data_IF_811151650404
#
_entry.id   IF_811151650404
#
_cell.length_a   1.000
_cell.length_b   1.000
_cell.length_c   1.000
_cell.angle_alpha   90.00
_cell.angle_beta   90.00
_cell.angle_gamma   90.00
#
_symmetry.space_group_name_H-M   'P 1'
#
loop_
_entity.id
_entity.type
_entity.pdbx_description
1 polymer ?
#
# COMPACT_ATOMS: atom_id res chain seq x y z
N UNK A 1 -42.43 2.61 -3.65
CA UNK A 1 -41.61 1.72 -4.93
C UNK A 1 -41.01 2.94 -5.65
N UNK A 2 -40.86 4.20 -6.18
CA UNK A 2 -40.37 5.26 -6.62
C UNK A 2 -38.85 5.56 -6.00
N UNK A 3 -39.05 5.60 -4.51
CA UNK A 3 -37.67 6.54 -4.15
C UNK A 3 -36.28 5.60 -3.86
N UNK A 4 -36.64 4.10 -4.09
CA UNK A 4 -35.32 3.07 -4.06
C UNK A 4 -34.31 3.62 -5.32
N UNK A 5 -34.99 3.23 -6.00
CA UNK A 5 -34.53 3.51 -7.54
C UNK A 5 -33.53 4.49 -8.05
N UNK A 6 -34.49 5.51 -7.72
CA UNK A 6 -33.34 7.40 -7.51
C UNK A 6 -32.25 7.10 -6.71
N UNK A 7 -32.05 6.25 -5.55
CA UNK A 7 -30.86 5.92 -4.63
C UNK A 7 -29.80 5.51 -5.15
N UNK A 8 -30.20 4.40 -5.70
CA UNK A 8 -29.32 3.11 -6.50
C UNK A 8 -28.89 3.82 -7.87
N UNK A 9 -29.80 4.69 -8.41
CA UNK A 9 -28.91 5.48 -9.81
C UNK A 9 -27.90 6.60 -9.06
N UNK A 10 -27.95 7.02 -8.21
CA UNK A 10 -27.35 8.25 -7.57
C UNK A 10 -25.88 7.54 -6.99
N UNK A 11 -26.47 6.02 -6.56
CA UNK A 11 -24.93 5.63 -5.63
C UNK A 11 -23.93 4.87 -6.86
N UNK A 12 -24.81 4.40 -8.41
CA UNK A 12 -23.95 3.86 -9.37
C UNK A 12 -23.63 5.04 -10.25
N UNK A 13 -24.12 6.46 -10.24
CA UNK A 13 -23.19 7.57 -10.82
C UNK A 13 -21.94 7.85 -10.19
N UNK A 14 -22.08 8.00 -8.43
CA UNK A 14 -20.64 8.57 -7.84
C UNK A 14 -19.96 7.40 -7.74
N UNK A 15 -20.20 5.96 -7.74
CA UNK A 15 -19.20 4.65 -7.98
C UNK A 15 -18.15 4.61 -9.13
N UNK A 16 -19.09 5.16 -10.41
CA UNK A 16 -18.69 5.20 -11.32
C UNK A 16 -17.06 6.26 -11.88
N UNK A 17 -17.58 7.54 -10.97
CA UNK A 17 -17.08 8.83 -10.96
C UNK A 17 -15.47 8.51 -9.91
N UNK A 18 -15.48 7.48 -9.11
CA UNK A 18 -14.38 7.66 -7.78
C UNK A 18 -13.69 6.56 -8.73
N UNK A 19 -14.22 5.44 -9.43
CA UNK A 19 -12.74 4.47 -10.10
C UNK A 19 -12.67 5.09 -11.25
N UNK A 20 -13.30 5.99 -11.80
CA UNK A 20 -12.64 6.73 -13.01
C UNK A 20 -11.57 7.84 -12.43
N UNK A 21 -11.32 8.67 -11.67
CA UNK A 21 -10.67 9.15 -11.06
C UNK A 21 -9.22 8.46 -10.26
N UNK A 22 -9.73 7.20 -9.56
CA UNK A 22 -8.54 6.14 -9.67
C UNK A 22 -7.74 6.02 -10.71
N UNK A 23 -8.24 5.56 -11.99
CA UNK A 23 -7.83 5.04 -12.82
C UNK A 23 -6.44 6.05 -13.92
N UNK A 24 -7.30 7.55 -13.59
CA UNK A 24 -6.66 8.32 -13.93
C UNK A 24 -5.26 9.17 -13.14
N UNK A 25 -5.86 8.83 -12.08
CA UNK A 25 -4.58 8.94 -10.94
C UNK A 25 -3.28 7.98 -11.16
N UNK A 26 -4.01 6.80 -11.40
CA UNK A 26 -2.40 5.87 -11.40
C UNK A 26 -1.73 5.76 -13.32
N UNK A 27 -3.15 6.33 -14.26
CA UNK A 27 -2.04 6.41 -14.95
C UNK A 27 -1.09 7.98 -15.41
N UNK A 28 -1.73 8.76 -14.49
CA UNK A 28 -0.85 10.45 -14.06
C UNK A 28 0.33 9.93 -13.41
N UNK A 29 0.58 8.81 -12.65
CA UNK A 29 1.50 8.58 -11.70
C UNK A 29 2.25 7.62 -12.20
N UNK A 30 1.76 7.05 -13.03
CA UNK A 30 2.57 6.12 -14.25
C UNK A 30 3.60 7.25 -14.92
N UNK A 31 2.86 7.63 -15.26
CA UNK A 31 3.48 8.93 -16.40
C UNK A 31 4.92 9.48 -15.53
N UNK A 32 4.30 10.14 -14.74
CA UNK A 32 5.05 11.50 -14.17
C UNK A 32 6.48 10.69 -13.00
N UNK A 33 6.21 9.47 -12.27
CA UNK A 33 7.02 8.85 -11.57
C UNK A 33 8.04 7.75 -12.71
N UNK A 34 7.62 7.43 -13.77
CA UNK A 34 7.87 6.56 -14.64
C UNK A 34 7.57 5.02 -13.75
N UNK A 35 6.42 4.95 -12.92
CA UNK A 35 6.29 3.39 -13.00
C UNK A 35 5.54 3.00 -13.53
N UNK A 36 6.02 1.71 -13.70
CA UNK A 36 4.86 0.49 -14.60
C UNK A 36 3.27 0.88 -13.88
N UNK A 37 2.34 0.73 -14.71
CA UNK A 37 0.95 0.56 -14.39
C UNK A 37 0.95 -0.56 -13.59
N UNK A 38 1.20 -1.65 -14.57
CA UNK A 38 1.07 -3.27 -13.94
C UNK A 38 1.27 -3.05 -12.59
N UNK A 39 2.39 -2.53 -11.95
CA UNK A 39 2.76 -2.79 -11.22
C UNK A 39 2.26 -2.31 -9.99
N UNK A 40 1.55 -1.01 -10.55
CA UNK A 40 0.09 -0.17 -9.31
C UNK A 40 -0.66 -0.51 -9.41
N UNK A 41 -1.42 -1.32 -10.55
CA UNK A 41 -2.54 -2.04 -10.35
C UNK A 41 -2.19 -3.68 -9.32
N UNK A 42 -1.26 -4.25 -9.51
CA UNK A 42 -0.94 -5.27 -8.58
C UNK A 42 -0.60 -5.20 -7.19
N UNK A 43 -0.03 -3.80 -6.83
CA UNK A 43 0.11 -3.57 -6.05
C UNK A 43 -1.53 -2.89 -4.94
N UNK A 44 -2.02 -2.49 -6.02
CA UNK A 44 -3.68 -2.50 -5.22
C UNK A 44 -4.15 -3.15 -5.14
N UNK A 45 -4.28 -4.55 -6.04
CA UNK A 45 -4.66 -5.80 -6.17
C UNK A 45 -4.47 -6.60 -4.80
N UNK A 46 -3.16 -6.75 -4.05
CA UNK A 46 -2.63 -6.96 -3.28
C UNK A 46 -2.97 -6.61 -1.82
N UNK A 47 -3.30 -4.93 -2.27
CA UNK A 47 -3.62 -4.43 -0.39
C UNK A 47 -5.49 -4.43 -0.66
N UNK A 48 -6.08 -4.60 -1.82
CA UNK A 48 -7.14 -4.69 -1.56
C UNK A 48 -7.81 -6.31 -1.17
N UNK A 49 -6.69 -7.33 -1.40
CA UNK A 49 -6.85 -8.72 -1.12
C UNK A 49 -6.65 -8.84 0.52
N UNK A 50 -5.86 -7.97 0.88
CA UNK A 50 -5.56 -7.92 2.36
C UNK A 50 -6.61 -7.11 3.45
N UNK A 51 -7.34 -5.86 2.73
CA UNK A 51 -8.46 -5.30 3.18
C UNK A 51 -9.39 -5.78 3.46
N UNK A 52 -9.63 -6.89 2.63
CA UNK A 52 -10.89 -7.73 2.57
C UNK A 52 -10.77 -8.71 3.07
N UNK A 53 -9.58 -9.24 3.96
CA UNK A 53 -9.23 -9.95 4.85
C UNK A 53 -9.23 -9.59 5.92
N UNK A 54 -8.87 -8.73 6.07
CA UNK A 54 -8.80 -7.83 7.80
C UNK A 54 -10.38 -7.56 7.95
N UNK A 55 -11.12 -7.21 7.06
CA UNK A 55 -13.31 -6.77 7.43
C UNK A 55 -13.36 -7.92 7.18
N UNK A 56 -13.35 -8.84 6.76
CA UNK A 56 -13.77 -10.51 6.63
C UNK A 56 -13.50 -11.48 8.11
N UNK A 57 -12.42 -11.41 8.61
CA UNK A 57 -12.37 -11.68 9.68
C UNK A 57 -12.57 -10.86 11.24
N UNK A 58 -12.72 -9.78 11.16
CA UNK A 58 -13.53 -8.87 11.85
C UNK A 58 -15.33 -8.83 12.13
N UNK A 59 -15.48 -9.63 10.71
CA UNK A 59 -17.52 -10.11 10.90
C UNK A 59 -17.35 -11.34 10.78
N UNK A 60 -16.96 -12.23 10.92
CA UNK A 60 -16.91 -13.45 11.08
C UNK A 60 -15.63 -14.21 11.97
N UNK A 61 -14.70 -13.64 12.38
CA UNK A 61 -14.07 -14.35 13.84
C UNK A 61 -12.62 -14.92 12.95
N UNK A 62 -12.68 -15.38 11.86
CA UNK A 62 -11.47 -16.00 11.19
C UNK A 62 -10.98 -15.50 9.96
N UNK A 63 -10.21 -14.93 9.14
CA UNK A 63 -10.00 -14.63 7.77
C UNK A 63 -9.67 -15.75 6.70
N UNK A 64 -10.15 -15.44 5.43
CA UNK A 64 -10.00 -16.71 4.50
C UNK A 64 -8.27 -16.73 4.32
N UNK A 65 -8.03 -18.40 3.55
CA UNK A 65 -6.64 -18.35 3.80
C UNK A 65 -5.91 -17.27 2.31
N UNK A 66 -4.96 -16.93 2.39
CA UNK A 66 -4.49 -16.91 0.84
C UNK A 66 -4.35 -16.92 -0.08
N UNK A 67 -4.84 -18.57 -0.50
CA UNK A 67 -4.98 -19.20 -1.62
C UNK A 67 -6.31 -18.89 -1.76
N UNK A 68 -7.24 -18.88 -0.79
CA UNK A 68 -8.85 -18.45 -0.93
C UNK A 68 -9.36 -17.28 -1.80
N UNK A 69 -8.95 -15.97 -2.19
CA UNK A 69 -9.50 -15.00 -2.27
C UNK A 69 -8.83 -14.40 -3.79
N UNK A 70 -9.53 -14.24 -4.73
CA UNK A 70 -8.67 -13.39 -5.94
C UNK A 70 -9.50 -11.54 -6.18
N UNK A 71 -8.55 -10.93 -6.40
CA UNK A 71 -9.35 -9.56 -6.30
C UNK A 71 -8.77 -9.42 -8.16
N UNK A 72 -10.07 -8.81 -8.48
CA UNK A 72 -10.16 -8.59 -10.03
C UNK A 72 -9.86 -7.05 -10.10
N UNK A 73 -9.10 -6.26 -10.86
CA UNK A 73 -9.47 -4.56 -10.95
C UNK A 73 -9.52 -4.70 -12.47
N UNK A 74 -10.44 -4.02 -12.62
CA UNK A 74 -10.93 -3.74 -14.54
C UNK A 74 -9.64 -2.70 -14.30
N UNK A 75 -8.88 -2.20 -15.40
CA UNK A 75 -7.94 -1.31 -15.47
C UNK A 75 -8.17 -0.08 -16.91
N UNK A 76 -9.89 -0.61 -17.15
CA UNK A 76 -10.35 0.49 -18.18
C UNK A 76 -11.53 1.63 -16.88
N UNK A 77 -12.59 0.58 -15.96
CA UNK A 77 -13.52 0.86 -15.49
C UNK A 77 -12.78 1.56 -14.39
N UNK A 78 -12.19 0.95 -13.78
CA UNK A 78 -11.72 0.77 -12.28
C UNK A 78 -12.67 -0.16 -11.28
N UNK A 79 -13.80 -0.76 -11.65
CA UNK A 79 -14.59 -1.83 -11.44
C UNK A 79 -13.76 -2.74 -10.43
N UNK A 80 -14.05 -3.22 -9.06
CA UNK A 80 -13.43 -4.12 -8.08
C UNK A 80 -14.12 -5.12 -8.04
N UNK A 81 -13.85 -6.52 -8.40
CA UNK A 81 -14.46 -7.78 -8.19
C UNK A 81 -13.45 -8.45 -7.48
N UNK A 82 -14.47 -9.39 -6.46
CA UNK A 82 -13.72 -10.12 -5.65
C UNK A 82 -14.00 -11.99 -5.73
N UNK A 83 -13.40 -12.70 -6.08
CA UNK A 83 -13.60 -14.31 -6.15
C UNK A 83 -13.08 -14.85 -4.90
N UNK A 84 -13.74 -15.97 -4.75
CA UNK A 84 -13.40 -17.17 -3.39
C UNK A 84 -13.22 -18.33 -4.79
N UNK A 85 -12.46 -18.70 -3.93
CA UNK A 85 -12.31 -19.82 -4.52
C UNK A 85 -12.55 -20.86 -3.79
N UNK A 86 -13.67 -21.51 -3.64
CA UNK A 86 -14.21 -22.66 -2.98
C UNK A 86 -13.93 -24.87 -3.25
N UNK A 87 -13.90 -25.13 -2.85
CA UNK A 87 -13.91 -26.78 -2.45
C UNK A 87 -15.18 -27.28 -2.74
N UNK A 88 -15.51 -27.56 -4.21
CA UNK A 88 -16.91 -28.42 -4.07
C UNK A 88 -17.28 -29.69 -2.93
N UNK A 89 -17.78 -29.56 -2.56
CA UNK A 89 -18.25 -30.79 -1.19
C UNK A 89 -19.59 -31.03 -1.23
N UNK A 90 -19.77 -32.52 -0.83
CA UNK A 90 -21.11 -32.80 -0.68
C UNK A 90 -21.87 -32.18 0.81
N UNK A 91 -20.91 -32.19 1.73
CA UNK A 91 -21.48 -31.50 2.73
C UNK A 91 -20.28 -30.54 3.24
N UNK A 92 -20.89 -29.13 2.42
CA UNK A 92 -20.07 -28.08 2.84
C UNK A 92 -20.25 -27.62 4.74
N UNK A 93 -19.29 -27.69 5.04
CA UNK A 93 -18.63 -27.64 6.78
C UNK A 93 -18.28 -25.93 7.02
N UNK A 94 -17.79 -25.57 5.97
CA UNK A 94 -17.23 -24.23 5.88
C UNK A 94 -17.62 -23.17 4.79
N UNK A 95 -18.40 -22.32 4.77
CA UNK A 95 -19.04 -21.68 4.01
C UNK A 95 -18.18 -20.52 3.27
N UNK A 96 -16.96 -20.42 4.08
CA UNK A 96 -15.82 -19.41 3.31
C UNK A 96 -14.59 -20.03 2.08
N UNK A 97 -14.67 -21.17 2.49
CA UNK A 97 -13.87 -22.72 1.49
C UNK A 97 -14.39 -23.44 0.72
N UNK A 98 -15.53 -23.90 1.32
CA UNK A 98 -16.90 -24.96 0.63
C UNK A 98 -17.79 -24.58 0.18
N UNK A 99 -18.47 -25.17 -0.82
CA UNK A 99 -19.54 -24.32 -1.52
C UNK A 99 -20.27 -26.29 -1.88
N UNK A 100 -21.31 -25.83 -1.88
CA UNK A 100 -22.47 -27.83 -2.10
C UNK A 100 -22.48 -27.81 -3.65
N UNK A 101 -22.11 -29.38 -4.17
CA UNK A 101 -22.42 -30.02 -5.40
C UNK A 101 -23.70 -29.51 -6.14
N UNK A 102 -24.89 -29.31 -5.40
CA UNK A 102 -26.17 -28.33 -5.93
C UNK A 102 -25.50 -26.43 -6.72
N UNK A 103 -24.93 -26.70 -6.01
CA UNK A 103 -25.02 -24.71 -5.89
C UNK A 103 -23.68 -24.44 -6.97
N UNK A 104 -23.23 -25.07 -6.97
CA UNK A 104 -21.52 -25.80 -8.12
C UNK A 104 -22.12 -25.95 -9.33
N UNK A 105 -23.00 -26.94 -9.17
CA UNK A 105 -23.40 -27.37 -10.69
C UNK A 105 -24.64 -26.28 -11.24
N UNK A 106 -25.08 -25.26 -10.33
CA UNK A 106 -25.89 -24.70 -10.78
C UNK A 106 -24.83 -23.02 -11.29
N UNK A 107 -23.83 -23.18 -11.43
CA UNK A 107 -22.88 -22.29 -11.86
C UNK A 107 -22.40 -22.98 -13.05
N UNK A 108 -22.29 -24.38 -12.81
CA UNK A 108 -21.72 -24.99 -14.33
C UNK A 108 -21.84 -26.58 -14.34
N UNK A 109 -22.70 -27.66 -14.45
CA UNK A 109 -23.33 -28.86 -14.37
C UNK A 109 -21.89 -29.61 -14.54
N UNK A 110 -20.72 -29.11 -15.06
CA UNK A 110 -19.96 -30.11 -15.23
C UNK A 110 -19.03 -30.29 -13.77
N UNK A 111 -19.42 -29.05 -13.20
CA UNK A 111 -18.56 -29.70 -11.48
C UNK A 111 -18.91 -30.71 -10.63
N UNK A 112 -18.22 -31.47 -10.14
CA UNK A 112 -17.84 -32.60 -9.80
C UNK A 112 -16.79 -32.55 -7.81
N UNK A 113 -17.33 -33.21 -7.14
CA UNK A 113 -16.81 -33.10 -5.84
C UNK A 113 -15.10 -33.22 -5.40
N UNK A 114 -14.55 -33.13 -5.06
CA UNK A 114 -13.17 -32.24 -5.00
C UNK A 114 -12.64 -30.99 -6.12
N UNK A 115 -13.47 -30.50 -7.15
CA UNK A 115 -13.18 -29.26 -8.01
C UNK A 115 -13.08 -28.05 -7.00
N UNK A 116 -12.98 -27.34 -7.88
CA UNK A 116 -12.56 -25.87 -7.32
C UNK A 116 -13.31 -24.70 -7.89
N UNK A 117 -14.01 -24.34 -7.91
CA UNK A 117 -14.89 -23.30 -8.17
C UNK A 117 -14.78 -21.50 -7.61
N UNK A 118 -14.43 -20.84 -8.31
CA UNK A 118 -14.47 -19.46 -8.35
C UNK A 118 -15.68 -18.64 -8.08
N UNK A 119 -16.44 -18.26 -7.14
CA UNK A 119 -17.41 -17.64 -6.59
C UNK A 119 -17.16 -16.26 -6.28
N UNK A 120 -17.84 -15.15 -7.41
CA UNK A 120 -18.08 -13.84 -7.08
C UNK A 120 -18.61 -13.83 -5.48
N UNK A 121 -18.07 -13.16 -4.52
CA UNK A 121 -18.56 -12.76 -3.37
C UNK A 121 -18.23 -11.16 -2.54
N UNK A 122 -18.63 -10.31 -3.85
CA UNK A 122 -17.99 -8.81 -3.57
C UNK A 122 -19.07 -8.39 -2.97
N UNK A 123 -18.59 -8.00 -1.62
CA UNK A 123 -19.96 -7.32 -0.78
C UNK A 123 -20.19 -6.13 -0.60
N UNK A 124 -20.95 -5.46 -0.38
CA UNK A 124 -21.58 -4.39 -0.82
C UNK A 124 -20.74 -2.89 -0.27
N UNK A 125 -20.37 -3.13 0.56
CA UNK A 125 -19.58 -2.69 1.37
C UNK A 125 -18.06 -1.97 0.78
N UNK A 126 -17.90 -2.97 0.14
CA UNK A 126 -16.58 -3.29 0.11
C UNK A 126 -15.77 -2.42 -1.25
N UNK A 127 -16.74 -1.72 -1.94
CA UNK A 127 -16.19 -0.92 -3.12
C UNK A 127 -15.63 0.59 -2.33
N UNK A 128 -16.47 1.12 -1.30
CA UNK A 128 -15.95 2.16 -0.18
C UNK A 128 -14.31 1.91 0.12
N UNK A 129 -14.18 0.47 0.49
CA UNK A 129 -12.96 0.16 1.18
C UNK A 129 -12.14 -0.30 0.09
N UNK A 130 -12.33 -0.54 -1.15
CA UNK A 130 -10.98 -0.12 -2.25
C UNK A 130 -10.96 0.69 -2.88
N UNK A 131 -11.85 1.98 -2.60
CA UNK A 131 -11.86 3.37 -3.59
C UNK A 131 -10.47 3.80 -1.94
N UNK A 132 -11.21 3.97 -0.63
CA UNK A 132 -9.63 4.14 0.33
C UNK A 132 -8.72 3.34 0.12
N UNK A 133 -8.12 1.82 -0.08
CA UNK A 133 -7.40 1.77 -0.04
C UNK A 133 -6.24 1.52 -1.11
N UNK A 134 -6.93 1.40 -2.63
CA UNK A 134 -6.14 2.12 -3.61
C UNK A 134 -5.44 3.72 -3.36
N UNK A 135 -6.36 4.60 -3.37
CA UNK A 135 -5.88 6.11 -2.81
C UNK A 135 -4.46 5.73 -1.50
N UNK A 136 -4.85 4.59 -0.59
CA UNK A 136 -3.59 4.93 0.61
C UNK A 136 -2.35 4.00 -0.48
N UNK A 137 -2.84 3.18 -1.65
CA UNK A 137 -1.85 2.25 -1.80
C UNK A 137 -0.92 3.34 -3.19
N UNK A 138 -1.90 4.15 -3.97
CA UNK A 138 -1.11 5.39 -4.69
C UNK A 138 -0.03 6.24 -4.20
N UNK A 139 -0.85 6.63 -2.91
CA UNK A 139 0.35 7.72 -1.82
C UNK A 139 1.14 6.63 -2.07
N UNK A 140 1.43 5.76 -1.27
CA UNK A 140 2.76 5.36 -0.63
C UNK A 140 3.38 4.78 -1.67
N UNK A 141 2.77 4.57 -2.73
CA UNK A 141 3.92 4.35 -4.37
C UNK A 141 4.44 5.68 -4.08
N UNK A 142 3.78 6.75 -4.47
CA UNK A 142 5.16 8.07 -4.42
C UNK A 142 5.73 8.86 -3.95
N UNK A 143 5.36 8.05 -2.14
CA UNK A 143 6.48 8.60 -1.57
C UNK A 143 7.28 7.11 -1.69
N UNK A 144 7.52 6.07 -1.91
CA UNK A 144 8.64 4.87 -2.49
C UNK A 144 9.23 5.54 -3.57
N UNK A 145 8.68 5.93 -4.65
CA UNK A 145 9.26 6.46 -6.13
C UNK A 145 10.18 8.02 -5.35
N UNK A 146 9.42 9.01 -4.31
CA UNK A 146 10.56 10.21 -4.33
C UNK A 146 11.52 9.87 -3.40
N UNK A 147 11.64 8.74 -2.31
CA UNK A 147 12.26 8.03 -1.72
C UNK A 147 13.59 7.45 -2.38
N UNK A 148 13.25 6.74 -3.63
CA UNK A 148 13.63 5.96 -4.40
C UNK A 148 14.86 6.77 -5.19
N UNK A 149 14.20 7.91 -5.90
CA UNK A 149 14.99 9.11 -6.33
C UNK A 149 15.60 9.78 -5.91
N UNK A 150 15.36 9.90 -4.66
CA UNK A 150 16.30 10.98 -3.59
C UNK A 150 17.72 10.28 -2.99
N UNK A 151 17.13 8.67 -3.13
CA UNK A 151 18.48 8.29 -2.52
C UNK A 151 19.58 7.54 -3.75
N UNK A 152 18.91 7.33 -4.89
CA UNK A 152 20.07 7.68 -6.37
C UNK A 152 20.41 8.93 -6.45
N UNK A 153 19.69 10.49 -6.19
CA UNK A 153 20.56 11.28 -6.07
C UNK A 153 21.81 11.64 -5.20
N UNK A 154 21.47 10.84 -3.92
CA UNK A 154 22.46 10.68 -2.99
C UNK A 154 23.64 9.83 -3.11
N UNK A 155 22.95 8.64 -3.92
CA UNK A 155 24.37 7.32 -3.76
C UNK A 155 25.61 7.57 -4.50
N UNK A 156 25.67 8.81 -5.11
CA UNK A 156 26.49 9.15 -6.43
C UNK A 156 27.46 10.17 -5.59
N UNK A 157 27.04 11.00 -4.42
CA UNK A 157 27.11 11.95 -3.67
C UNK A 157 28.26 11.23 -2.32
N UNK A 158 28.25 9.61 -2.00
CA UNK A 158 29.29 9.11 -1.22
C UNK A 158 30.35 9.32 -1.28
N UNK A 159 31.49 10.02 -0.73
CA UNK A 159 32.64 10.07 -0.68
C UNK A 159 32.89 11.80 -1.18
N UNK A 160 31.59 12.71 -0.99
CA UNK A 160 31.93 14.26 -1.08
C UNK A 160 31.28 14.82 0.11
N UNK A 161 31.99 16.29 -0.11
CA UNK A 161 31.74 16.82 1.16
C UNK A 161 30.76 17.85 0.22
N UNK A 162 29.63 17.84 1.64
CA UNK A 162 28.39 18.77 1.55
C UNK A 162 28.02 19.31 1.94
N UNK A 163 27.20 20.62 2.07
CA UNK A 163 27.05 21.83 2.81
C UNK A 163 25.38 21.11 3.63
N UNK A 164 25.22 20.65 5.28
CA UNK A 164 24.44 20.45 5.77
C UNK A 164 23.96 21.89 7.02
N UNK A 165 22.64 21.52 7.43
CA UNK A 165 22.23 22.21 8.10
C UNK A 165 21.95 21.64 9.31
N UNK A 166 22.37 22.19 10.55
CA UNK A 166 21.79 21.04 12.19
C UNK A 166 20.02 21.85 11.78
N UNK A 167 19.41 20.56 12.13
CA UNK A 167 18.24 20.45 12.16
C UNK A 167 17.57 20.28 14.43
N UNK A 168 18.25 19.14 14.43
CA UNK A 168 18.37 18.96 15.73
C UNK A 168 19.65 17.85 16.28
N UNK A 169 19.48 18.12 17.73
CA UNK A 169 20.43 17.03 18.61
C UNK A 169 19.90 16.92 19.14
N UNK A 170 20.07 15.04 19.28
CA UNK A 170 19.28 14.14 20.02
C UNK A 170 19.64 14.17 21.47
N UNK A 171 18.57 14.72 22.73
CA UNK A 171 19.90 14.79 24.19
C UNK A 171 20.20 13.78 24.54
N UNK A 172 19.79 12.10 23.95
CA UNK A 172 19.88 11.10 24.92
C UNK A 172 21.26 10.37 24.18
N UNK A 173 21.06 10.36 22.95
CA UNK A 173 21.87 9.84 22.14
C UNK A 173 23.03 10.34 21.38
N UNK A 174 22.73 11.82 21.62
CA UNK A 174 23.80 12.83 21.26
C UNK A 174 23.89 13.04 19.78
N UNK A 175 23.25 12.04 18.93
CA UNK A 175 22.89 12.42 17.43
C UNK A 175 22.88 13.44 16.88
N UNK A 176 22.90 14.15 16.17
CA UNK A 176 23.06 15.37 15.22
C UNK A 176 22.18 15.37 13.64
N UNK A 177 21.26 15.73 13.91
CA UNK A 177 20.44 15.46 12.91
C UNK A 177 20.59 16.94 11.80
N UNK A 178 20.95 16.25 10.55
CA UNK A 178 21.32 17.38 9.62
C UNK A 178 20.44 17.18 8.40
N UNK A 179 20.32 18.73 7.47
CA UNK A 179 19.34 18.81 6.47
C UNK A 179 20.54 18.48 5.58
N UNK A 180 20.50 18.09 4.29
CA UNK A 180 21.15 18.00 3.51
C UNK A 180 20.31 18.48 1.86
N UNK A 181 19.61 19.29 2.13
CA UNK A 181 18.53 20.02 0.95
C UNK A 181 17.47 19.27 1.14
N UNK A 182 17.17 18.23 0.52
CA UNK A 182 15.69 17.18 0.28
C UNK A 182 15.62 16.10 1.33
N UNK A 183 16.90 16.39 1.77
CA UNK A 183 17.16 14.67 2.69
C UNK A 183 17.43 14.86 4.13
N UNK A 184 17.37 14.21 5.21
CA UNK A 184 17.67 14.30 6.63
C UNK A 184 19.43 13.39 6.13
N UNK A 185 20.20 13.99 7.49
CA UNK A 185 21.02 12.79 7.64
C UNK A 185 21.62 12.72 9.00
N UNK A 186 22.40 11.94 9.58
CA UNK A 186 22.81 11.70 11.16
C UNK A 186 24.12 11.70 11.05
N UNK A 187 24.85 12.59 11.89
CA UNK A 187 25.85 12.55 12.59
C UNK A 187 26.50 12.07 14.06
N UNK A 188 26.67 10.93 13.99
CA UNK A 188 26.92 10.23 15.11
C UNK A 188 27.43 10.65 15.58
N UNK A 189 27.90 10.37 17.38
CA UNK A 189 28.61 11.33 18.27
C UNK A 189 30.00 10.93 17.96
N UNK A 190 30.80 9.67 17.11
CA UNK A 190 31.74 9.24 16.66
C UNK A 190 32.11 9.86 15.37
N UNK A 191 31.36 10.36 15.19
CA UNK A 191 31.70 11.55 13.88
C UNK A 191 31.65 13.01 13.82
N UNK A 192 31.52 12.96 15.16
CA UNK A 192 31.88 14.50 15.51
C UNK A 192 32.98 15.17 15.71
N UNK A 193 33.26 16.67 15.61
CA UNK A 193 34.25 17.31 16.00
C UNK A 193 34.58 18.07 17.36
N UNK A 194 35.24 17.30 18.35
CA UNK A 194 35.29 17.99 19.74
C UNK A 194 35.35 19.18 20.13
N UNK A 195 35.35 20.11 18.59
CA UNK A 195 36.20 21.25 19.09
C UNK A 195 34.35 22.27 18.31
N UNK A 196 33.31 21.60 18.32
CA UNK A 196 32.51 22.08 16.97
C UNK A 196 31.17 22.11 18.09
N UNK A 197 30.42 22.80 17.80
CA UNK A 197 28.99 23.44 18.70
C UNK A 197 27.94 23.26 17.68
N UNK A 198 26.89 22.34 17.34
CA UNK A 198 26.05 21.86 16.82
C UNK A 198 24.68 22.07 17.56
N UNK A 199 24.90 23.77 17.17
CA UNK A 199 23.47 24.36 17.25
C UNK A 199 22.38 24.19 15.93
N UNK A 200 21.52 24.27 16.28
CA UNK A 200 19.95 24.27 15.20
C UNK A 200 19.92 25.53 14.30
N UNK A 201 20.11 25.48 13.31
CA UNK A 201 20.60 26.34 12.17
C UNK A 201 21.93 26.68 11.63
N UNK A 202 23.24 25.85 12.29
CA UNK A 202 24.11 26.32 11.88
C UNK A 202 24.56 25.24 10.51
N UNK A 203 25.63 26.12 10.13
CA UNK A 203 25.73 25.18 8.38
C UNK A 203 27.84 24.77 8.73
N UNK A 204 27.70 23.61 8.65
CA UNK A 204 28.58 22.52 8.82
C UNK A 204 28.88 21.99 7.20
N UNK A 205 30.08 21.52 7.05
CA UNK A 205 30.56 21.03 5.88
C UNK A 205 30.78 19.69 6.59
N UNK A 206 30.37 18.60 6.22
CA UNK A 206 29.56 17.21 6.07
C UNK A 206 30.48 16.12 5.41
N UNK A 207 31.20 15.04 5.71
CA UNK A 207 31.81 14.22 4.34
C UNK A 207 30.26 12.83 4.73
N UNK A 208 30.33 12.57 3.61
CA UNK A 208 29.58 11.60 3.35
C UNK A 208 29.88 10.27 3.50
N UNK A 209 29.84 9.68 4.41
CA UNK A 209 30.42 8.22 4.43
C UNK A 209 29.32 6.98 3.81
N UNK A 210 28.22 6.96 3.77
CA UNK A 210 26.85 6.02 3.55
C UNK A 210 25.59 6.92 3.21
N UNK A 211 24.87 6.23 2.20
CA UNK A 211 23.78 6.65 1.61
C UNK A 211 22.39 5.57 2.24
N UNK A 212 22.14 5.63 2.90
CA UNK A 212 21.27 4.48 3.48
C UNK A 212 19.42 4.07 2.95
N UNK A 213 18.84 3.40 2.35
CA UNK A 213 17.38 3.28 1.99
C UNK A 213 16.70 3.63 2.56
N UNK A 214 16.54 3.18 3.82
CA UNK A 214 15.69 2.96 4.74
C UNK A 214 15.74 4.08 6.13
N UNK A 215 14.91 4.79 6.35
CA UNK A 215 14.46 5.51 7.20
C UNK A 215 14.48 5.29 8.90
N UNK A 216 14.36 3.80 9.00
CA UNK A 216 14.43 3.34 10.27
C UNK A 216 15.49 2.97 10.60
N UNK A 217 16.88 3.05 9.64
CA UNK A 217 18.08 3.23 10.49
C UNK A 217 18.48 4.28 10.69
N UNK A 218 18.08 5.24 9.89
CA UNK A 218 18.50 6.70 10.38
C UNK A 218 17.79 7.51 11.56
N UNK A 219 17.31 6.22 12.55
CA UNK A 219 16.38 6.93 13.45
C UNK A 219 16.80 5.49 15.17
N UNK A 220 17.75 5.56 15.45
CA UNK A 220 17.65 4.57 16.68
C UNK A 220 16.74 4.92 17.71
N UNK A 221 15.61 4.58 18.02
CA UNK A 221 14.89 4.49 19.37
C UNK A 221 13.72 5.64 19.12
N UNK A 222 12.60 5.54 18.47
CA UNK A 222 11.71 6.03 18.53
C UNK A 222 10.63 5.06 19.47
N UNK A 223 10.83 4.89 20.68
CA UNK A 223 9.71 4.00 21.60
C UNK A 223 8.51 5.24 21.19
N UNK A 224 7.14 4.14 20.66
CA UNK A 224 6.02 4.95 20.94
C UNK A 224 5.53 4.50 22.15
N UNK A 225 5.56 5.71 22.73
CA UNK A 225 4.36 5.11 24.11
C UNK A 225 3.01 5.14 23.58
#
# INVERSE_FOLDING_TARGET
>A
MRKTTQKEDKRQGMDKNENREMIEAVAALAKEKNISKELLFSAIEEALKSAYKNNFSKEYGMPPSNANVRVELNRETGAVRLYARKTVERWPTDEATEISIEEAQAIQPSYQQDDIVEVEVTPDNFRRVAAQTAKQVIVQKIREAERGKVYDDFIEKENEILTAIVHSVDPETKDVYVELGKTEGVLEPSQQMASDVYAPGERFKVYVLEVVADRRLARPGGKHG
#
